data_IF_551900312297
#
_entry.id   IF_551900312297
#
_cell.length_a   1.000
_cell.length_b   1.000
_cell.length_c   1.000
_cell.angle_alpha   90.00
_cell.angle_beta   90.00
_cell.angle_gamma   90.00
#
_symmetry.space_group_name_H-M   'P 1'
#
loop_
_entity.id
_entity.type
_entity.pdbx_description
1 polymer ?
#
# COMPACT_ATOMS: atom_id res chain seq x y z
N UNK A 1 3.11 10.29 -3.18
CA UNK A 1 4.42 9.69 -3.44
C UNK A 1 5.24 11.04 -2.90
N UNK A 2 5.46 10.54 -1.48
CA UNK A 2 6.49 11.53 -0.98
C UNK A 2 7.29 11.04 0.65
N UNK A 3 8.28 11.91 0.73
CA UNK A 3 9.52 11.25 1.76
C UNK A 3 8.99 11.45 3.14
N UNK A 4 7.93 12.08 2.84
CA UNK A 4 7.21 12.32 4.93
C UNK A 4 6.15 11.33 5.14
N UNK A 5 6.55 10.19 6.45
CA UNK A 5 5.46 9.92 6.86
C UNK A 5 5.60 9.50 7.74
N UNK A 6 6.74 10.42 8.92
CA UNK A 6 6.76 10.35 10.20
C UNK A 6 5.87 11.27 11.24
N UNK A 7 5.22 11.64 10.62
CA UNK A 7 4.55 12.36 11.51
C UNK A 7 3.22 11.29 11.92
N UNK A 8 2.21 10.53 11.35
CA UNK A 8 1.39 10.19 10.60
C UNK A 8 1.31 8.37 11.37
N UNK A 9 3.02 7.54 11.50
CA UNK A 9 2.73 6.15 11.06
C UNK A 9 3.18 5.41 12.63
N UNK A 10 3.77 6.52 13.29
CA UNK A 10 4.23 6.38 14.64
C UNK A 10 3.25 5.09 15.33
N UNK A 11 3.49 3.94 15.64
CA UNK A 11 3.21 3.33 16.97
C UNK A 11 1.54 1.90 16.23
N UNK A 12 1.74 1.43 14.99
CA UNK A 12 0.89 0.29 14.49
C UNK A 12 1.60 -0.10 13.25
N UNK A 13 1.93 -1.55 13.78
CA UNK A 13 2.67 -2.44 12.75
C UNK A 13 1.64 -3.12 12.51
N UNK A 14 1.03 -3.09 11.03
CA UNK A 14 0.20 -3.51 10.47
C UNK A 14 0.43 -5.02 10.50
N UNK A 15 0.44 -6.20 11.37
CA UNK A 15 0.51 -7.47 10.91
C UNK A 15 -0.12 -7.89 9.76
N UNK A 16 0.60 -8.57 8.84
CA UNK A 16 -0.10 -8.94 7.29
C UNK A 16 -0.44 -10.26 7.67
N UNK A 17 -2.15 -10.56 7.20
CA UNK A 17 -2.79 -11.27 7.24
C UNK A 17 -3.19 -11.94 5.74
N UNK A 18 -2.27 -12.71 5.25
CA UNK A 18 -3.32 -13.21 4.21
C UNK A 18 -4.39 -13.92 4.06
N UNK A 19 -5.34 -13.27 3.61
CA UNK A 19 -5.86 -13.79 3.90
C UNK A 19 -7.51 -13.70 2.28
N UNK A 20 -7.20 -14.58 1.84
CA UNK A 20 -8.01 -15.13 0.28
C UNK A 20 -9.14 -15.10 1.02
N UNK A 21 -9.70 -15.14 1.93
CA UNK A 21 -11.26 -15.23 2.56
C UNK A 21 -11.99 -13.91 2.17
N UNK A 22 -13.25 -14.28 1.12
CA UNK A 22 -14.00 -13.29 0.60
C UNK A 22 -14.89 -12.92 1.51
N UNK A 23 -15.24 -13.41 3.17
CA UNK A 23 -15.98 -13.05 3.98
C UNK A 23 -15.57 -11.95 4.85
N UNK A 24 -14.35 -11.96 5.12
CA UNK A 24 -13.15 -11.23 5.90
C UNK A 24 -12.72 -10.06 4.75
N UNK A 25 -12.79 -10.43 3.57
CA UNK A 25 -12.61 -8.99 2.74
C UNK A 25 -13.68 -8.50 2.23
N UNK A 26 -14.65 -8.69 2.80
CA UNK A 26 -16.22 -8.21 2.35
C UNK A 26 -16.52 -7.60 3.55
N UNK A 27 -16.21 -8.04 4.95
CA UNK A 27 -16.21 -7.12 6.20
C UNK A 27 -15.17 -5.86 6.26
N UNK A 28 -14.33 -5.81 5.70
CA UNK A 28 -13.11 -4.62 5.56
C UNK A 28 -13.84 -3.58 4.91
N UNK A 29 -14.36 -4.19 3.59
CA UNK A 29 -14.34 -3.09 2.58
C UNK A 29 -15.95 -2.33 3.47
N UNK A 30 -16.87 -2.80 3.99
CA UNK A 30 -17.53 -1.97 4.84
C UNK A 30 -17.56 -1.27 6.02
N UNK A 31 -16.58 -1.09 6.28
CA UNK A 31 -15.59 -0.28 7.16
C UNK A 31 -15.54 0.89 6.99
N UNK A 32 -15.24 1.86 7.84
CA UNK A 32 -14.32 3.20 7.12
C UNK A 32 -13.55 3.02 7.27
N UNK A 33 -12.73 3.09 6.00
CA UNK A 33 -10.83 2.96 5.86
C UNK A 33 -10.39 4.57 5.84
N UNK A 34 -9.59 4.69 6.41
CA UNK A 34 -8.36 5.90 6.85
C UNK A 34 -7.10 5.43 6.75
N UNK A 35 -6.39 5.28 5.61
CA UNK A 35 -5.23 4.52 5.61
C UNK A 35 -3.81 5.21 4.74
N UNK A 36 -2.48 5.10 5.50
CA UNK A 36 -1.90 6.27 4.08
C UNK A 36 -0.68 5.15 3.80
N UNK A 37 -0.85 4.72 2.54
CA UNK A 37 0.35 4.55 2.26
C UNK A 37 1.54 5.43 1.21
N UNK A 38 2.94 5.71 2.03
CA UNK A 38 3.85 6.05 1.82
C UNK A 38 5.02 5.54 1.09
N UNK A 39 6.03 6.73 0.27
CA UNK A 39 7.17 6.25 -0.26
C UNK A 39 8.22 5.70 0.65
N UNK A 40 8.23 6.65 1.31
CA UNK A 40 9.05 7.15 2.26
C UNK A 40 8.67 7.23 3.58
N UNK A 41 9.85 6.87 4.75
CA UNK A 41 9.94 7.47 6.01
C UNK A 41 10.11 9.00 6.30
N UNK A 42 10.94 9.44 6.76
CA UNK A 42 11.87 10.16 7.15
C UNK A 42 13.27 10.41 6.26
N UNK A 43 13.71 9.47 5.38
CA UNK A 43 14.95 9.30 4.61
C UNK A 43 14.38 9.68 3.10
N UNK A 44 15.48 10.20 2.31
CA UNK A 44 14.99 10.86 1.07
C UNK A 44 14.63 9.66 0.38
N UNK A 45 14.23 10.01 -0.79
CA UNK A 45 13.50 9.19 -1.73
C UNK A 45 13.99 9.56 -2.91
N UNK A 46 14.12 8.44 -4.33
CA UNK A 46 14.96 8.57 -5.19
C UNK A 46 13.40 8.89 -6.32
N UNK A 47 14.21 9.77 -7.24
CA UNK A 47 12.73 10.76 -7.97
C UNK A 47 12.55 9.20 -9.46
N UNK A 48 13.59 9.13 -9.62
CA UNK A 48 13.57 7.85 -11.08
C UNK A 48 14.33 6.80 -10.85
N UNK A 49 13.95 5.67 -11.42
CA UNK A 49 14.52 4.60 -11.75
C UNK A 49 15.19 3.64 -13.28
N UNK A 50 14.30 5.13 -13.93
CA UNK A 50 15.00 4.95 -15.37
C UNK A 50 13.50 4.32 -16.31
N UNK A 51 12.28 4.09 -15.44
CA UNK A 51 10.97 3.64 -15.97
C UNK A 51 9.85 4.92 -16.25
N UNK A 52 10.64 6.21 -15.82
CA UNK A 52 10.27 7.76 -15.72
C UNK A 52 9.15 7.55 -14.54
N UNK A 53 9.22 6.80 -13.44
CA UNK A 53 7.92 7.09 -12.23
C UNK A 53 9.72 7.01 -11.18
N UNK A 54 9.24 7.74 -9.79
CA UNK A 54 9.97 6.70 -8.45
C UNK A 54 9.75 5.25 -8.60
N UNK A 55 10.87 5.06 -7.98
CA UNK A 55 10.92 3.73 -7.55
C UNK A 55 9.61 2.64 -6.72
N UNK A 56 8.71 3.51 -6.10
CA UNK A 56 7.86 3.39 -5.25
C UNK A 56 6.60 3.07 -6.34
N UNK A 57 6.54 4.06 -6.89
CA UNK A 57 5.28 4.34 -8.21
C UNK A 57 5.51 3.35 -9.21
N UNK A 58 6.51 2.90 -9.31
CA UNK A 58 6.98 1.73 -10.50
C UNK A 58 6.70 0.21 -9.58
N UNK A 59 6.98 0.42 -8.47
CA UNK A 59 6.52 -1.09 -8.12
C UNK A 59 5.05 -1.07 -7.61
N UNK A 60 4.34 0.41 -7.40
CA UNK A 60 2.93 0.34 -7.07
C UNK A 60 1.93 -0.32 -8.25
N UNK A 61 2.78 0.53 -9.47
CA UNK A 61 2.23 0.15 -10.91
C UNK A 61 1.77 -1.54 -11.12
N UNK A 62 3.12 -1.80 -10.91
CA UNK A 62 3.73 -3.17 -11.24
C UNK A 62 2.98 -4.34 -10.28
N UNK A 63 2.87 -4.28 -9.05
CA UNK A 63 1.68 -4.78 -8.00
C UNK A 63 0.67 -4.48 -8.92
N UNK A 64 -0.50 -3.80 -8.85
CA UNK A 64 -1.66 -3.06 -9.55
C UNK A 64 -1.51 -4.49 -10.89
N UNK A 65 -1.05 -4.10 -11.56
CA UNK A 65 -0.75 -4.78 -13.28
C UNK A 65 -0.61 -6.34 -12.82
N UNK A 66 -0.02 -7.17 -11.91
CA UNK A 66 0.02 -7.87 -11.91
C UNK A 66 -0.95 -8.52 -10.82
N UNK A 67 -1.52 -8.06 -10.33
CA UNK A 67 -2.85 -8.08 -9.46
C UNK A 67 -3.29 -9.53 -10.15
N UNK A 68 -3.56 -10.92 -9.68
CA UNK A 68 -4.31 -11.76 -10.67
C UNK A 68 -5.23 -11.99 -9.31
N UNK A 69 -5.85 -11.72 -8.47
CA UNK A 69 -6.73 -11.95 -7.25
C UNK A 69 -7.31 -11.05 -6.82
N UNK A 70 -7.48 -10.56 -5.34
CA UNK A 70 -7.88 -9.46 -4.31
C UNK A 70 -6.65 -8.95 -3.56
N UNK A 71 -6.09 -7.33 -3.54
CA UNK A 71 -5.56 -7.43 -2.45
C UNK A 71 -6.17 -6.54 -1.26
N UNK A 72 -5.78 -6.79 -0.04
CA UNK A 72 -6.37 -5.56 0.91
C UNK A 72 -5.07 -4.72 0.97
N UNK A 73 -5.29 -3.83 1.63
CA UNK A 73 -4.28 -2.49 1.57
C UNK A 73 -2.49 -2.82 1.58
N UNK A 74 -2.93 -4.10 3.11
CA UNK A 74 -1.52 -4.66 3.72
C UNK A 74 -0.75 -5.61 2.70
N UNK A 75 -1.25 -6.07 1.82
CA UNK A 75 -0.86 -7.18 0.88
C UNK A 75 -0.45 -6.59 -0.54
N UNK A 76 -0.90 -5.31 -0.71
CA UNK A 76 -0.49 -4.55 -1.68
C UNK A 76 0.65 -3.79 -0.96
N UNK A 77 0.70 -3.39 0.35
CA UNK A 77 2.15 -3.12 1.00
C UNK A 77 2.88 -3.93 0.99
N UNK A 78 3.02 -5.03 1.16
CA UNK A 78 3.81 -5.85 0.77
C UNK A 78 4.55 -6.54 -0.42
N UNK A 79 3.53 -6.20 -1.28
CA UNK A 79 3.79 -6.14 -2.72
C UNK A 79 4.58 -4.99 -3.53
N UNK A 80 4.63 -4.38 -2.20
CA UNK A 80 5.14 -2.72 -2.93
C UNK A 80 6.15 -2.94 -2.16
N UNK A 81 6.84 -3.31 -0.96
CA UNK A 81 7.43 -2.86 -0.12
C UNK A 81 8.89 -3.51 -0.20
N UNK A 82 8.93 -4.77 -1.12
CA UNK A 82 9.86 -5.80 -1.07
C UNK A 82 10.48 -5.04 -2.24
N UNK A 83 10.01 -4.68 -3.41
CA UNK A 83 10.61 -4.21 -4.31
C UNK A 83 11.74 -3.23 -3.97
N UNK A 84 10.88 -1.77 -3.68
CA UNK A 84 11.55 -0.16 -3.17
C UNK A 84 12.95 -0.91 -2.41
N UNK A 85 12.52 -1.16 -1.21
CA UNK A 85 14.13 -2.24 -1.12
C UNK A 85 14.71 -2.75 -1.70
N UNK A 86 14.67 -3.39 -2.54
CA UNK A 86 16.15 -4.01 -3.32
C UNK A 86 16.39 -2.70 -4.77
N UNK A 87 15.75 -2.06 -5.03
CA UNK A 87 16.02 -1.47 -6.10
C UNK A 87 16.27 0.39 -5.17
N UNK A 88 16.41 0.38 -4.32
CA UNK A 88 16.81 1.51 -3.55
C UNK A 88 17.52 1.38 -2.49
N UNK A 89 18.66 2.48 -2.05
CA UNK A 89 18.97 2.67 -0.64
C UNK A 89 19.25 2.51 0.58
N UNK A 90 17.83 3.47 0.68
CA UNK A 90 17.21 3.75 1.96
C UNK A 90 15.99 3.98 1.60
N UNK A 91 14.80 4.04 0.96
CA UNK A 91 13.51 4.09 0.66
C UNK A 91 12.75 2.88 1.14
N UNK A 92 12.01 3.34 2.40
CA UNK A 92 11.34 2.76 3.11
C UNK A 92 9.85 3.22 3.47
N UNK A 93 9.11 2.24 2.17
CA UNK A 93 7.61 2.58 2.62
C UNK A 93 7.08 2.46 3.36
N UNK A 94 5.96 2.71 3.81
CA UNK A 94 5.29 2.35 5.46
C UNK A 94 3.88 2.92 4.96
N UNK A 95 2.90 1.82 5.40
CA UNK A 95 1.72 1.87 5.24
C UNK A 95 0.92 1.43 7.05
N UNK A 96 -0.24 2.40 7.69
CA UNK A 96 -0.76 2.24 8.47
C UNK A 96 -2.12 3.26 8.37
N UNK A 97 -2.98 3.12 9.72
CA UNK A 97 -3.93 3.85 10.03
C UNK A 97 -3.45 5.28 10.18
N UNK A 98 -4.37 6.26 9.34
CA UNK A 98 -4.60 7.81 9.70
C UNK A 98 -4.98 8.00 11.20
N UNK A 99 -4.09 8.48 12.22
CA UNK A 99 -4.49 8.79 13.63
C UNK A 99 -5.70 9.62 13.44
N UNK A 100 -6.29 10.16 14.59
CA UNK A 100 -7.66 10.92 14.55
C UNK A 100 -8.41 11.19 13.18
N UNK A 101 -8.35 10.26 12.46
CA UNK A 101 -8.91 10.81 10.93
C UNK A 101 -10.48 9.98 11.29
N UNK A 102 -10.87 9.25 12.31
CA UNK A 102 -12.05 8.29 12.22
C UNK A 102 -12.01 7.00 11.42
N UNK A 103 -10.67 6.11 11.41
CA UNK A 103 -10.41 4.77 11.20
C UNK A 103 -11.43 4.29 11.76
N UNK A 104 -12.31 2.93 11.11
CA UNK A 104 -13.01 1.69 11.88
C UNK A 104 -12.83 0.63 11.69
N UNK A 105 -11.13 0.37 11.24
CA UNK A 105 -10.78 -0.79 10.75
C UNK A 105 -10.93 -1.59 9.54
N UNK A 106 -11.33 -0.41 8.84
CA UNK A 106 -11.55 -0.90 6.96
C UNK A 106 -10.50 -0.76 6.10
N UNK A 107 -10.27 -1.44 5.16
CA UNK A 107 -9.10 -1.05 4.24
C UNK A 107 -9.75 -0.94 2.99
N UNK A 108 -8.55 -0.56 2.13
CA UNK A 108 -9.10 -0.28 0.47
C UNK A 108 -8.76 -1.76 -0.12
N UNK A 109 -9.73 -2.56 -0.67
CA UNK A 109 -9.66 -3.37 -1.54
C UNK A 109 -9.42 -3.12 -2.99
N UNK A 110 -8.66 -3.94 -3.35
CA UNK A 110 -7.79 -3.79 -5.05
C UNK A 110 -8.47 -4.71 -5.56
N UNK A 111 -9.22 -5.02 -6.25
CA UNK A 111 -9.64 -5.53 -7.40
C UNK A 111 -9.27 -5.29 -8.62
N UNK A 112 -8.89 -6.23 -9.62
CA UNK A 112 -8.52 -6.11 -10.86
C UNK A 112 -10.01 -5.90 -11.50
N UNK A 113 -10.04 -4.66 -12.40
CA UNK A 113 -11.16 -4.76 -13.21
C UNK A 113 -11.08 -5.90 -14.05
N UNK A 114 -12.29 -6.63 -14.84
CA UNK A 114 -12.29 -6.85 -16.48
C UNK A 114 -12.83 -5.35 -16.88
N UNK A 115 -12.02 -4.73 -17.71
CA UNK A 115 -12.28 -3.30 -18.45
C UNK A 115 -13.43 -3.53 -19.57
N UNK A 116 -13.68 -5.27 -19.61
CA UNK A 116 -15.58 -5.62 -20.19
C UNK A 116 -16.18 -6.10 -19.46
N UNK A 117 -16.80 -5.06 -18.35
CA UNK A 117 -17.96 -5.17 -17.61
C UNK A 117 -18.62 -4.01 -17.23
N UNK A 118 -19.36 -3.10 -18.41
CA UNK A 118 -20.30 -2.92 -18.84
C UNK A 118 -20.24 -1.52 -20.03
#
# INVERSE_FOLDING_TARGET
DSCYSGRLTRGISVRPRASHNLKFLKKLSRKKARVVLTSGGLKPVDDDNGSGHSPFADALLKALRENKGVFDGTSLFKSVHRPVQLDTRNQEPQYSDLRRAGHDGGDFIFVKGNIDAQ
#
